data_IF_921110485054
#
_entry.id   IF_921110485054
#
_cell.length_a   1.000
_cell.length_b   1.000
_cell.length_c   1.000
_cell.angle_alpha   90.00
_cell.angle_beta   90.00
_cell.angle_gamma   90.00
#
_symmetry.space_group_name_H-M   'P 1'
#
loop_
_entity.id
_entity.type
_entity.pdbx_description
1 polymer ?
#
# COMPACT_ATOMS: atom_id res chain seq x y z
N UNK A 1 -6.95 7.79 6.70
CA UNK A 1 -7.07 8.92 6.73
C UNK A 1 -8.36 9.42 7.35
N UNK A 2 -8.30 10.49 8.30
CA UNK A 2 -9.27 11.11 8.87
C UNK A 2 -10.76 11.75 7.73
N UNK A 3 -11.84 10.71 8.52
CA UNK A 3 -12.54 10.56 7.96
C UNK A 3 -13.39 9.60 6.59
N UNK A 4 -11.83 8.82 6.27
CA UNK A 4 -12.55 7.75 5.38
C UNK A 4 -12.52 6.40 5.64
N UNK A 5 -13.44 5.76 5.00
CA UNK A 5 -13.66 4.13 5.67
C UNK A 5 -13.89 3.22 4.75
N UNK A 6 -13.64 1.92 4.60
CA UNK A 6 -13.73 0.81 3.94
C UNK A 6 -15.31 1.24 3.29
N UNK A 7 -16.50 1.84 3.78
CA UNK A 7 -17.78 2.29 3.42
C UNK A 7 -17.58 2.61 1.38
N UNK A 8 -16.52 3.72 1.76
CA UNK A 8 -16.63 4.22 0.52
C UNK A 8 -16.14 3.42 -0.76
N UNK A 9 -14.81 2.67 -0.53
CA UNK A 9 -14.15 1.81 -1.76
C UNK A 9 -15.69 0.80 -1.90
N UNK A 10 -16.10 -0.16 -0.99
CA UNK A 10 -17.16 -1.16 -1.25
C UNK A 10 -18.11 -0.57 -2.03
N UNK A 11 -18.81 0.98 -1.32
CA UNK A 11 -20.09 1.28 -2.38
C UNK A 11 -19.66 1.99 -3.58
N UNK A 12 -18.37 1.58 -4.21
CA UNK A 12 -18.10 2.20 -5.47
C UNK A 12 -17.88 0.97 -6.21
N UNK A 13 -17.38 0.07 -5.86
CA UNK A 13 -17.08 -1.26 -6.61
C UNK A 13 -18.65 -1.73 -6.37
N UNK A 14 -19.41 -1.87 -5.97
CA UNK A 14 -21.03 -2.11 -5.95
C UNK A 14 -21.63 -1.27 -6.93
N UNK A 15 -21.64 0.29 -6.82
CA UNK A 15 -22.34 0.82 -8.01
C UNK A 15 -21.54 0.72 -9.59
N UNK A 16 -20.21 -0.03 -9.59
CA UNK A 16 -19.76 0.09 -10.76
C UNK A 16 -20.17 -1.43 -11.58
N UNK A 17 -20.23 -2.39 -10.16
CA UNK A 17 -21.08 -3.73 -10.66
C UNK A 17 -22.79 -3.83 -11.18
N UNK A 18 -23.62 -2.49 -10.32
CA UNK A 18 -24.63 -2.72 -10.47
C UNK A 18 -24.93 -2.28 -12.05
N UNK A 19 -24.12 -1.18 -12.22
CA UNK A 19 -24.12 -0.47 -13.30
C UNK A 19 -23.85 -1.31 -15.11
N UNK A 20 -23.45 -2.19 -14.48
CA UNK A 20 -22.50 -2.96 -15.58
C UNK A 20 -23.29 -4.30 -15.81
N UNK A 21 -24.17 -4.56 -14.26
CA UNK A 21 -25.13 -5.32 -14.86
C UNK A 21 -26.42 -5.06 -15.49
N UNK A 22 -26.86 -3.98 -15.14
CA UNK A 22 -28.18 -3.30 -15.65
C UNK A 22 -28.06 -2.80 -16.66
N UNK A 23 -26.63 -3.19 -17.81
CA UNK A 23 -26.66 -2.46 -18.89
C UNK A 23 -26.11 -3.84 -20.00
N UNK A 24 -26.24 -4.76 -19.18
CA UNK A 24 -25.65 -5.99 -19.67
C UNK A 24 -24.15 -5.93 -20.43
N UNK A 25 -23.54 -5.26 -19.62
CA UNK A 25 -21.98 -5.43 -20.59
C UNK A 25 -21.01 -6.15 -19.51
N UNK A 26 -20.04 -6.69 -20.09
CA UNK A 26 -19.06 -7.09 -19.36
C UNK A 26 -18.14 -6.27 -18.51
N UNK A 27 -17.85 -7.25 -17.69
CA UNK A 27 -17.16 -5.86 -16.76
C UNK A 27 -15.94 -6.91 -15.75
N UNK A 28 -14.84 -6.59 -15.60
CA UNK A 28 -13.67 -7.67 -15.59
C UNK A 28 -13.10 -6.65 -14.01
N UNK A 29 -12.51 -7.39 -13.16
CA UNK A 29 -12.10 -6.95 -11.90
C UNK A 29 -11.33 -7.36 -11.58
N UNK A 30 -9.78 -7.26 -11.06
CA UNK A 30 -8.72 -8.18 -10.66
C UNK A 30 -8.18 -7.21 -9.09
N UNK A 31 -8.39 -8.40 -8.29
CA UNK A 31 -7.93 -7.47 -6.81
C UNK A 31 -6.68 -7.91 -6.31
N UNK A 32 -5.67 -6.86 -5.97
CA UNK A 32 -4.33 -7.46 -5.62
C UNK A 32 -4.50 -7.16 -4.38
N UNK A 33 -3.42 -7.94 -3.89
CA UNK A 33 -2.93 -7.88 -2.02
C UNK A 33 -1.47 -7.95 -2.26
N UNK A 34 -0.94 -7.09 -1.33
CA UNK A 34 0.50 -6.57 -1.22
C UNK A 34 0.85 -7.43 0.20
N UNK A 35 1.31 -8.63 -0.79
CA UNK A 35 2.01 -9.84 0.32
C UNK A 35 3.17 -9.08 1.50
N UNK A 36 2.40 -8.91 2.84
CA UNK A 36 2.88 -8.11 3.68
C UNK A 36 3.24 -7.05 3.75
N UNK A 37 2.98 -6.38 3.25
CA UNK A 37 3.36 -4.95 2.57
C UNK A 37 3.89 -4.18 3.80
N UNK A 38 3.97 -4.42 4.87
CA UNK A 38 4.44 -4.02 6.28
C UNK A 38 5.96 -3.77 6.73
N UNK A 39 6.02 -5.75 6.49
CA UNK A 39 7.10 -6.12 6.85
C UNK A 39 8.35 -5.90 5.71
N UNK A 40 7.47 -5.78 4.41
CA UNK A 40 8.70 -6.25 3.13
C UNK A 40 9.09 -4.90 2.47
N UNK A 41 8.61 -3.80 3.61
CA UNK A 41 8.35 -2.28 2.53
C UNK A 41 9.84 -1.84 2.66
N UNK A 42 10.73 -1.46 1.53
CA UNK A 42 11.62 -0.84 1.41
C UNK A 42 12.09 0.28 2.16
N UNK A 43 13.10 0.35 2.72
CA UNK A 43 13.52 1.55 3.53
C UNK A 43 13.89 2.62 2.88
N UNK A 44 14.83 2.45 1.54
CA UNK A 44 15.24 3.73 0.45
C UNK A 44 14.53 3.99 -0.14
N UNK A 45 13.38 3.09 -0.32
CA UNK A 45 12.14 4.31 -1.03
C UNK A 45 11.56 5.02 -0.12
N UNK A 46 11.02 5.01 1.34
CA UNK A 46 10.77 5.93 2.14
C UNK A 46 12.07 6.81 2.33
N UNK A 47 12.97 6.98 2.28
CA UNK A 47 13.91 7.87 2.75
C UNK A 47 13.61 8.60 1.30
N UNK A 48 13.70 8.30 0.44
CA UNK A 48 13.38 8.63 -1.30
C UNK A 48 12.31 9.94 -1.02
N UNK A 49 10.87 9.51 -1.06
CA UNK A 49 9.50 9.87 -0.47
C UNK A 49 9.85 10.91 0.14
N UNK A 50 10.67 11.11 1.09
CA UNK A 50 10.34 11.76 2.18
C UNK A 50 10.95 13.35 1.89
N UNK A 51 12.25 12.77 0.87
CA UNK A 51 13.04 14.01 0.58
C UNK A 51 12.50 14.73 -1.02
N UNK A 52 11.48 13.78 -1.61
CA UNK A 52 10.50 14.12 -2.84
C UNK A 52 9.54 14.89 -2.25
N UNK A 53 8.87 14.58 -1.38
CA UNK A 53 7.80 15.54 -0.56
C UNK A 53 8.29 16.75 -0.03
N UNK A 54 9.57 16.96 0.19
CA UNK A 54 10.15 18.03 0.92
C UNK A 54 10.45 18.42 2.55
N UNK A 55 10.74 16.93 2.98
CA UNK A 55 10.97 17.16 4.72
C UNK A 55 12.24 17.93 4.34
N UNK A 56 12.54 18.82 5.46
CA UNK A 56 13.65 19.05 5.85
C UNK A 56 14.64 17.36 6.23
N UNK A 57 15.83 17.69 5.83
CA UNK A 57 17.00 16.70 6.05
C UNK A 57 17.00 16.08 7.38
N UNK A 58 16.90 17.12 8.16
CA UNK A 58 17.00 16.42 9.64
C UNK A 58 15.43 15.43 10.02
N UNK A 59 14.71 15.97 9.53
CA UNK A 59 13.29 14.81 9.93
C UNK A 59 13.91 13.48 8.77
N UNK A 60 14.47 13.76 7.93
CA UNK A 60 14.44 12.38 6.95
C UNK A 60 15.24 12.05 7.56
N UNK A 61 16.28 11.92 8.10
CA UNK A 61 18.05 11.54 9.01
C UNK A 61 16.90 10.86 10.35
N UNK A 62 16.34 11.71 11.30
CA UNK A 62 15.80 11.22 12.31
C UNK A 62 14.65 10.03 11.84
N UNK A 63 14.18 10.12 10.93
CA UNK A 63 12.75 8.83 10.63
C UNK A 63 14.05 7.85 9.70
N UNK A 64 14.92 8.11 9.19
CA UNK A 64 15.88 7.01 8.79
C UNK A 64 16.81 6.58 9.79
N UNK A 65 17.11 6.98 10.60
CA UNK A 65 17.94 6.57 12.33
C UNK A 65 17.19 5.34 13.04
N UNK A 66 15.35 5.84 12.98
CA UNK A 66 14.60 4.94 13.60
C UNK A 66 14.63 3.30 13.05
N UNK A 67 15.15 3.08 11.35
CA UNK A 67 14.54 1.91 10.70
C UNK A 67 16.44 1.86 10.38
N UNK A 68 17.50 2.10 10.94
CA UNK A 68 18.50 1.57 10.61
C UNK A 68 19.44 0.54 11.88
N UNK A 69 20.06 -0.33 11.62
CA UNK A 69 20.69 -1.30 12.55
C UNK A 69 20.12 -2.45 13.34
N UNK A 70 18.81 -1.95 13.31
CA UNK A 70 17.74 -2.60 13.83
C UNK A 70 17.80 -4.08 13.81
N UNK A 71 18.03 -4.82 15.40
CA UNK A 71 17.80 -6.12 15.90
C UNK A 71 16.37 -6.57 16.19
N UNK A 72 15.51 -7.69 15.56
CA UNK A 72 14.42 -7.55 16.24
C UNK A 72 14.85 -9.40 17.00
N UNK A 73 14.25 -9.57 18.07
CA UNK A 73 13.89 -11.00 18.97
C UNK A 73 12.76 -11.22 19.56
N UNK A 74 12.75 -12.08 18.99
CA UNK A 74 11.32 -13.01 19.21
C UNK A 74 11.01 -13.72 20.07
N UNK A 75 10.41 -13.32 21.03
CA UNK A 75 9.63 -13.94 22.59
C UNK A 75 8.14 -14.34 22.41
N UNK A 76 8.37 -15.63 22.41
CA UNK A 76 7.25 -16.73 22.58
C UNK A 76 6.99 -17.89 23.85
N UNK A 77 6.09 -18.38 24.23
CA UNK A 77 5.50 -19.43 24.89
C UNK A 77 6.57 -20.38 24.91
N UNK A 78 7.52 -20.72 24.20
CA UNK A 78 8.28 -21.95 23.87
C UNK A 78 9.45 -21.65 23.93
N UNK A 79 10.41 -20.31 24.19
CA UNK A 79 11.32 -19.85 24.33
C UNK A 79 11.50 -18.57 23.41
N UNK A 80 12.72 -17.57 23.79
CA UNK A 80 13.44 -16.74 23.05
C UNK A 80 14.47 -16.89 21.98
N UNK A 81 14.23 -16.33 20.80
CA UNK A 81 15.03 -16.60 19.50
C UNK A 81 15.99 -15.26 19.82
N UNK A 82 17.36 -16.08 19.48
CA UNK A 82 18.48 -15.03 18.99
C UNK A 82 17.49 -13.85 17.94
N UNK A 83 18.58 -12.78 18.36
CA UNK A 83 18.24 -11.42 17.88
C UNK A 83 18.68 -11.70 16.35
N UNK A 84 18.15 -11.12 15.28
CA UNK A 84 18.09 -11.07 14.14
C UNK A 84 18.33 -9.71 13.78
N UNK A 85 18.90 -9.65 12.45
CA UNK A 85 18.92 -8.11 11.72
C UNK A 85 17.61 -8.08 10.97
N UNK A 86 16.86 -6.54 10.68
CA UNK A 86 15.89 -6.24 9.83
C UNK A 86 16.55 -5.23 9.45
N UNK A 87 16.59 -5.88 7.56
CA UNK A 87 16.77 -4.13 6.93
C UNK A 87 15.20 -3.79 6.09
N UNK A 88 14.61 -4.32 6.11
CA UNK A 88 13.28 -4.16 5.11
C UNK A 88 11.91 -3.56 6.48
N UNK A 89 10.82 -3.63 5.79
CA UNK A 89 9.83 -3.48 6.95
C UNK A 89 9.67 -1.69 7.48
N UNK A 90 8.40 -1.31 7.79
CA UNK A 90 8.25 -0.31 8.53
C UNK A 90 7.40 -1.07 10.23
N UNK A 91 7.74 -0.50 10.83
CA UNK A 91 7.79 -0.91 12.31
C UNK A 91 6.08 -1.18 12.70
N UNK A 92 5.31 -2.04 12.99
CA UNK A 92 4.29 -3.20 13.08
C UNK A 92 4.03 -2.40 15.05
N UNK A 93 3.04 -1.73 14.91
CA UNK A 93 2.31 -0.99 16.29
C UNK A 93 3.24 0.11 16.36
N UNK A 94 3.69 0.74 15.41
CA UNK A 94 4.46 2.49 15.83
C UNK A 94 3.10 3.48 14.85
N UNK A 95 3.55 4.58 16.24
CA UNK A 95 2.45 5.70 15.73
C UNK A 95 2.58 6.31 14.72
N UNK A 96 3.73 6.11 13.96
CA UNK A 96 4.38 7.01 12.88
C UNK A 96 4.25 5.96 11.91
N UNK A 97 4.71 4.66 11.69
CA UNK A 97 4.71 3.56 10.63
C UNK A 97 3.59 3.80 9.59
N UNK A 98 1.85 3.84 10.22
CA UNK A 98 1.04 3.61 9.29
C UNK A 98 0.99 4.97 8.49
N UNK A 99 1.25 6.34 9.15
CA UNK A 99 1.27 7.66 8.26
C UNK A 99 2.70 7.22 7.21
N UNK A 100 3.75 6.90 7.37
CA UNK A 100 5.08 6.56 6.61
C UNK A 100 4.84 5.76 5.53
N UNK A 101 3.91 4.70 5.73
CA UNK A 101 3.11 3.71 4.50
C UNK A 101 2.96 4.37 3.32
N UNK A 102 1.21 5.25 4.20
CA UNK A 102 0.37 5.70 3.86
C UNK A 102 0.91 6.96 2.20
N UNK A 103 1.90 7.56 3.38
CA UNK A 103 2.53 8.89 2.35
C UNK A 103 3.23 7.94 0.79
N UNK A 104 3.56 6.53 1.22
CA UNK A 104 4.46 6.15 0.21
C UNK A 104 3.98 5.64 -0.47
N UNK A 105 2.62 4.75 0.03
CA UNK A 105 2.14 4.07 -0.99
C UNK A 105 1.15 5.55 -1.64
N UNK A 106 0.66 6.73 -1.37
CA UNK A 106 -0.02 7.84 -2.19
C UNK A 106 1.57 7.87 -3.63
N UNK A 107 2.26 7.89 -3.33
CA UNK A 107 3.22 7.91 -4.01
C UNK A 107 3.80 7.24 -5.39
N UNK A 108 3.59 6.12 -4.94
CA UNK A 108 3.33 5.06 -6.03
C UNK A 108 2.41 4.59 -6.70
N UNK A 109 1.14 4.72 -5.77
CA UNK A 109 0.54 4.92 -6.72
C UNK A 109 0.32 6.33 -7.85
N UNK A 110 0.65 7.29 -7.27
CA UNK A 110 0.41 8.88 -8.23
C UNK A 110 0.70 8.02 -9.67
N UNK A 111 2.31 7.10 -9.63
CA UNK A 111 2.11 6.34 -11.05
C UNK A 111 1.57 5.11 -11.42
N UNK A 112 0.49 4.56 -11.36
CA UNK A 112 -0.46 3.87 -10.95
C UNK A 112 -1.47 4.03 -11.25
N UNK A 113 -2.26 5.55 -11.06
CA UNK A 113 -3.25 6.13 -10.91
C UNK A 113 -4.20 6.53 -11.78
N UNK A 114 -5.07 5.47 -12.38
CA UNK A 114 -5.84 5.43 -13.44
C UNK A 114 -6.99 6.05 -12.81
N UNK A 115 -8.06 6.72 -13.98
CA UNK A 115 -9.46 7.61 -13.15
C UNK A 115 -10.11 6.54 -12.38
N UNK A 116 -11.28 6.60 -11.25
CA UNK A 116 -12.22 6.30 -10.88
C UNK A 116 -12.97 5.95 -11.67
N UNK A 117 -13.68 4.82 -12.04
CA UNK A 117 -13.26 3.68 -11.18
C UNK A 117 -12.31 2.43 -11.79
N UNK A 118 -11.80 3.20 -12.53
CA UNK A 118 -10.83 1.89 -13.66
C UNK A 118 -9.78 1.54 -12.64
N UNK A 119 -9.50 2.31 -11.42
CA UNK A 119 -8.32 1.58 -10.57
C UNK A 119 -8.65 2.13 -9.17
N UNK A 120 -8.92 1.55 -7.87
CA UNK A 120 -9.18 1.71 -6.53
C UNK A 120 -8.23 1.19 -5.51
N UNK A 121 -8.19 1.80 -4.48
CA UNK A 121 -7.04 1.52 -4.05
C UNK A 121 -7.78 1.93 -2.39
N UNK A 122 -7.09 1.02 -1.33
CA UNK A 122 -7.32 1.04 -0.07
C UNK A 122 -6.46 0.68 0.84
N UNK A 123 -5.36 1.19 1.31
CA UNK A 123 -3.83 0.64 2.19
C UNK A 123 -3.56 -0.35 1.20
N UNK A 124 -3.20 -1.59 1.78
CA UNK A 124 -1.99 -2.10 0.23
C UNK A 124 -2.93 -2.82 -0.69
N UNK A 125 -4.62 -2.65 -0.36
CA UNK A 125 -5.44 -3.52 -1.73
C UNK A 125 -5.74 -2.81 -2.72
N UNK A 126 -5.36 -3.21 -4.00
CA UNK A 126 -5.87 -2.46 -4.97
C UNK A 126 -6.93 -3.36 -5.84
N UNK A 127 -7.67 -2.07 -6.68
CA UNK A 127 -8.20 -2.74 -8.01
C UNK A 127 -8.65 -2.52 -9.12
N UNK A 128 -8.20 -3.29 -9.91
CA UNK A 128 -8.01 -2.52 -11.40
C UNK A 128 -9.60 -3.21 -12.32
N UNK A 129 -9.57 -2.89 -12.85
CA UNK A 129 -11.33 -2.43 -13.50
C UNK A 129 -11.34 -2.35 -14.96
N UNK A 130 -12.10 -3.04 -15.48
CA UNK A 130 -11.79 -2.59 -16.99
C UNK A 130 -13.14 -3.66 -17.91
N UNK A 131 -13.28 -3.27 -19.04
CA UNK A 131 -14.49 -3.86 -19.52
C UNK A 131 -14.00 -5.38 -20.31
N UNK A 132 -13.23 -5.68 -20.46
CA UNK A 132 -12.59 -6.74 -21.01
C UNK A 132 -11.08 -7.03 -20.13
N UNK A 133 -11.04 -8.62 -20.58
CA UNK A 133 -9.87 -9.42 -19.47
C UNK A 133 -8.50 -8.75 -19.88
N UNK A 134 -8.22 -9.00 -21.69
CA UNK A 134 -7.30 -8.66 -22.10
C UNK A 134 -7.34 -7.13 -21.68
N UNK A 135 -7.71 -6.16 -21.45
CA UNK A 135 -7.80 -5.08 -21.25
C UNK A 135 -7.03 -4.71 -19.59
N UNK A 136 -7.57 -5.83 -18.61
CA UNK A 136 -7.41 -5.88 -17.59
C UNK A 136 -5.83 -6.28 -17.28
N UNK A 137 -5.66 -7.46 -17.88
CA UNK A 137 -4.41 -7.74 -17.60
C UNK A 137 -3.27 -7.13 -18.52
N UNK A 138 -3.44 -6.63 -19.35
CA UNK A 138 -2.15 -5.12 -20.04
C UNK A 138 -2.27 -4.15 -18.64
N UNK A 139 -2.94 -3.70 -18.09
CA UNK A 139 -2.80 -2.95 -17.10
C UNK A 139 -2.19 -3.56 -15.87
N UNK A 140 -2.10 -4.76 -15.37
CA UNK A 140 -1.40 -5.67 -14.75
C UNK A 140 0.06 -5.64 -14.97
N UNK A 141 0.23 -5.26 -16.16
CA UNK A 141 1.75 -5.80 -16.61
C UNK A 141 2.16 -4.56 -17.19
N UNK A 142 1.92 -3.44 -17.13
CA UNK A 142 2.69 -2.18 -17.56
C UNK A 142 3.05 -1.75 -16.30
#
# INVERSE_FOLDING_TARGET
MPGKSTMEPIFFVRQVMETHREKNRILCMIFIDLEKAYERFPREVLKWILMKKGLPKAYVNIIGDMYEGENIGVKSLVGEIEDFRVGVGVHQGSALSPHLFSLVIDEIIKSIQGEVPWCMLFADDIVLVGESLEEVNYRLEE
#
